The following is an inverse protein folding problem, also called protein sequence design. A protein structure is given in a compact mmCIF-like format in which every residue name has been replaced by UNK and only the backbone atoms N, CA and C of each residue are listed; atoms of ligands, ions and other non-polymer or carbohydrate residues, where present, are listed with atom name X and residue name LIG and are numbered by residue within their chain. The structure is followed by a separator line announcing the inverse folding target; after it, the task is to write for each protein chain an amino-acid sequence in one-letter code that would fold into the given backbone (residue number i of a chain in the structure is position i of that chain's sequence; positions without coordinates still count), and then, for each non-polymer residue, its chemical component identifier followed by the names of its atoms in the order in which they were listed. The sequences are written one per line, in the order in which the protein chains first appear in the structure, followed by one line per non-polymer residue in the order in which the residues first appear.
data_IF_228466569420
#
_entry.id   IF_228466569420
#
_cell.length_a   1.000
_cell.length_b   1.000
_cell.length_c   1.000
_cell.angle_alpha   90.00
_cell.angle_beta   90.00
_cell.angle_gamma   90.00
#
_symmetry.space_group_name_H-M   'P 1'
#
loop_
_entity.id
_entity.type
_entity.pdbx_description
1 polymer ?
#
# COMPACT_ATOMS: atom_id res chain seq x y z
N UNK A 1 -29.15 25.10 19.01
CA UNK A 1 -29.98 23.25 18.63
C UNK A 1 -28.88 22.29 18.30
N UNK A 2 -28.27 21.22 19.25
CA UNK A 2 -27.51 20.20 18.29
C UNK A 2 -28.19 19.24 17.82
N UNK A 3 -28.45 18.80 16.22
CA UNK A 3 -29.04 17.63 15.83
C UNK A 3 -27.92 16.62 15.61
N UNK A 4 -28.70 15.69 16.36
CA UNK A 4 -27.33 13.99 16.17
C UNK A 4 -28.40 13.11 14.76
N UNK A 5 -27.78 13.63 14.29
CA UNK A 5 -27.71 11.94 13.34
C UNK A 5 -27.39 10.72 13.58
N UNK A 6 -27.63 9.69 13.73
CA UNK A 6 -27.47 8.40 14.42
C UNK A 6 -26.83 7.63 13.20
N UNK A 7 -25.70 7.39 12.86
CA UNK A 7 -24.86 6.77 12.06
C UNK A 7 -25.73 5.32 12.17
N UNK A 8 -25.93 4.65 10.83
CA UNK A 8 -26.28 3.77 10.53
C UNK A 8 -24.93 2.48 11.48
N UNK A 9 -25.42 1.42 12.47
CA UNK A 9 -24.89 0.26 12.43
C UNK A 9 -24.01 -0.49 11.82
N UNK A 10 -24.93 -0.50 10.37
CA UNK A 10 -24.13 -1.68 9.56
C UNK A 10 -23.96 -1.34 8.30
N UNK A 11 -23.11 -1.31 7.56
CA UNK A 11 -22.93 -1.06 5.99
C UNK A 11 -22.04 -1.95 5.37
N UNK A 12 -23.18 -2.57 3.94
CA UNK A 12 -22.37 -3.25 3.46
C UNK A 12 -22.16 -2.82 2.40
N UNK A 13 -21.08 -2.66 1.52
CA UNK A 13 -20.38 -2.76 0.38
C UNK A 13 -20.09 -3.62 -0.42
N UNK A 14 -20.81 -3.76 -1.84
CA UNK A 14 -19.96 -4.67 -3.08
C UNK A 14 -19.74 -3.54 -4.06
N UNK A 15 -18.46 -4.94 -4.69
CA UNK A 15 -17.94 -3.89 -5.96
C UNK A 15 -17.49 -4.45 -6.62
N UNK A 16 -17.85 -4.15 -8.50
CA UNK A 16 -17.54 -4.95 -9.42
C UNK A 16 -16.82 -4.34 -10.10
N UNK A 17 -15.29 -4.59 -10.37
CA UNK A 17 -14.30 -3.74 -11.15
C UNK A 17 -13.98 -4.62 -12.23
N UNK A 18 -12.99 -3.82 -13.04
CA UNK A 18 -12.02 -4.80 -13.96
C UNK A 18 -10.66 -3.81 -13.41
N UNK A 19 -9.47 -4.52 -14.10
CA UNK A 19 -8.13 -3.90 -13.86
C UNK A 19 -7.40 -4.84 -15.11
N UNK A 20 -6.70 -4.59 -15.73
CA UNK A 20 -6.23 -4.48 -17.19
C UNK A 20 -5.09 -5.65 -16.93
N UNK A 21 -4.40 -5.51 -15.33
CA UNK A 21 -3.30 -6.59 -15.05
C UNK A 21 -3.73 -7.72 -13.71
N UNK A 22 -5.75 -7.62 -13.54
CA UNK A 22 -5.91 -8.31 -12.31
C UNK A 22 -7.43 -9.01 -13.19
N UNK A 23 -7.93 -8.87 -14.37
CA UNK A 23 -9.01 -9.14 -14.91
C UNK A 23 -10.03 -8.36 -13.86
N UNK A 24 -11.11 -9.41 -13.76
CA UNK A 24 -12.58 -9.10 -13.03
C UNK A 24 -12.12 -9.12 -11.61
N UNK A 25 -12.57 -8.21 -10.30
CA UNK A 25 -12.58 -8.33 -9.32
C UNK A 25 -13.82 -7.97 -8.39
N UNK A 26 -14.31 -8.56 -7.51
CA UNK A 26 -15.40 -8.62 -6.89
C UNK A 26 -15.00 -8.21 -5.61
N UNK A 27 -15.17 -7.21 -4.91
CA UNK A 27 -15.05 -7.05 -3.51
C UNK A 27 -16.07 -6.62 -2.92
N UNK A 28 -15.98 -6.60 -1.12
CA UNK A 28 -17.23 -7.02 -0.69
C UNK A 28 -16.46 -6.00 0.39
N UNK A 29 -17.45 -5.38 1.29
CA UNK A 29 -16.73 -4.77 2.99
C UNK A 29 -17.90 -4.61 3.96
N UNK A 30 -17.90 -5.12 4.64
CA UNK A 30 -18.76 -5.51 5.96
C UNK A 30 -18.36 -4.19 6.96
N UNK A 31 -19.02 -3.27 7.78
CA UNK A 31 -18.66 -2.45 9.39
C UNK A 31 -19.84 -2.41 10.18
N UNK A 32 -19.35 -2.73 11.04
CA UNK A 32 -20.67 -2.31 11.88
C UNK A 32 -19.57 -1.47 13.09
N UNK A 33 -20.17 -0.19 13.05
CA UNK A 33 -20.03 1.36 13.33
C UNK A 33 -20.25 1.42 15.19
N UNK A 34 -20.51 -0.12 15.32
CA UNK A 34 -20.93 0.28 17.32
C UNK A 34 -21.07 -0.87 17.45
N UNK A 35 -20.03 -1.51 17.87
CA UNK A 35 -20.18 -3.27 18.47
C UNK A 35 -20.86 -2.77 19.60
N UNK A 36 -20.21 -1.79 20.50
CA UNK A 36 -20.44 -1.92 21.94
C UNK A 36 -20.66 0.05 22.57
N UNK A 37 -20.75 0.30 23.40
CA UNK A 37 -20.65 1.31 23.92
C UNK A 37 -19.46 2.55 24.24
N UNK A 38 -18.29 1.50 23.79
CA UNK A 38 -16.52 1.83 24.41
C UNK A 38 -16.33 1.95 22.91
N UNK A 39 -17.48 2.42 21.51
CA UNK A 39 -17.38 2.89 20.77
C UNK A 39 -16.14 2.16 20.16
N UNK A 40 -16.17 0.44 19.98
CA UNK A 40 -15.63 -0.60 19.29
C UNK A 40 -16.53 -0.57 17.63
N UNK A 41 -15.50 -0.23 16.74
CA UNK A 41 -15.72 -1.15 15.63
C UNK A 41 -15.18 -1.90 14.91
N UNK A 42 -15.51 -2.60 14.17
CA UNK A 42 -15.53 -3.86 13.53
C UNK A 42 -15.75 -3.81 12.12
N UNK A 43 -14.78 -4.68 11.12
CA UNK A 43 -14.81 -4.65 9.72
C UNK A 43 -14.04 -5.92 9.30
N UNK A 44 -14.69 -6.00 8.10
CA UNK A 44 -14.46 -7.33 7.62
C UNK A 44 -14.25 -6.77 5.73
N UNK A 45 -13.47 -7.45 5.22
CA UNK A 45 -13.07 -6.93 4.20
C UNK A 45 -12.91 -8.59 3.06
N UNK A 46 -13.56 -8.31 1.85
CA UNK A 46 -12.77 -9.53 0.82
C UNK A 46 -12.97 -9.10 -0.37
N UNK A 47 -11.35 -9.63 -1.16
CA UNK A 47 -11.88 -9.41 -2.59
C UNK A 47 -11.09 -10.31 -3.50
N UNK A 48 -11.46 -10.43 -4.04
CA UNK A 48 -11.52 -11.84 -4.82
C UNK A 48 -11.37 -11.56 -6.26
N UNK A 49 -10.25 -12.04 -7.17
CA UNK A 49 -9.92 -12.05 -8.33
C UNK A 49 -9.39 -13.28 -8.74
N UNK A 50 -8.62 -13.15 -10.48
CA UNK A 50 -8.20 -14.66 -10.88
C UNK A 50 -6.80 -14.67 -10.09
N UNK A 51 -6.05 -13.54 -9.79
CA UNK A 51 -4.59 -13.36 -9.61
C UNK A 51 -4.32 -12.88 -7.98
N UNK A 52 -5.75 -12.16 -7.61
CA UNK A 52 -5.61 -11.35 -6.42
C UNK A 52 -6.89 -11.73 -5.62
N UNK A 53 -6.21 -12.67 -4.22
CA UNK A 53 -7.32 -12.78 -3.46
C UNK A 53 -7.16 -12.35 -2.20
N UNK A 54 -8.22 -11.93 -1.39
CA UNK A 54 -7.52 -11.36 0.11
C UNK A 54 -8.88 -11.29 1.06
N UNK A 55 -8.55 -11.78 2.27
CA UNK A 55 -9.34 -11.46 2.97
C UNK A 55 -9.05 -10.54 4.32
N UNK A 56 -9.89 -9.91 5.10
CA UNK A 56 -8.93 -8.80 5.76
C UNK A 56 -10.06 -8.72 7.11
N UNK A 57 -9.65 -8.85 8.35
CA UNK A 57 -10.59 -7.99 9.56
C UNK A 57 -9.93 -6.92 9.79
N UNK A 58 -10.93 -6.10 10.87
CA UNK A 58 -9.81 -5.17 11.44
C UNK A 58 -10.91 -4.65 12.17
N UNK A 59 -10.42 -3.92 13.55
CA UNK A 59 -11.31 -3.12 14.16
C UNK A 59 -10.25 -2.33 14.78
N UNK A 60 -11.86 -1.18 15.17
CA UNK A 60 -10.92 0.20 15.93
C UNK A 60 -11.57 0.61 17.19
N UNK A 61 -10.91 1.26 18.00
CA UNK A 61 -11.40 1.33 19.44
C UNK A 61 -10.76 3.00 19.45
N UNK A 62 -11.74 3.85 19.96
CA UNK A 62 -11.46 5.34 20.62
C UNK A 62 -10.73 5.17 21.99
N UNK A 63 -9.54 5.96 21.79
CA UNK A 63 -8.51 5.69 23.26
C UNK A 63 -8.33 6.92 23.85
N UNK A 64 -7.74 7.69 23.82
CA UNK A 64 -7.61 9.06 24.95
C UNK A 64 -8.83 9.98 24.39
N UNK A 65 -8.92 9.85 22.79
CA UNK A 65 -9.90 11.29 22.29
C UNK A 65 -10.95 10.15 21.40
N UNK A 66 -12.17 10.30 21.35
CA UNK A 66 -12.77 9.76 20.20
C UNK A 66 -12.91 9.91 19.24
N UNK A 67 -12.31 11.34 18.29
CA UNK A 67 -12.19 11.46 17.17
C UNK A 67 -10.95 11.37 16.81
N UNK A 68 -10.21 11.73 17.75
CA UNK A 68 -8.73 12.26 17.10
C UNK A 68 -7.18 11.05 17.73
N UNK A 69 -7.88 10.12 18.57
CA UNK A 69 -7.16 8.80 19.05
C UNK A 69 -7.74 7.62 19.09
N UNK A 70 -7.13 6.55 17.89
CA UNK A 70 -7.70 5.56 17.86
C UNK A 70 -6.50 4.22 17.93
N UNK A 71 -6.87 3.47 18.60
CA UNK A 71 -6.05 2.10 18.45
C UNK A 71 -6.72 1.08 17.14
N UNK A 72 -6.19 0.65 15.98
CA UNK A 72 -6.85 0.14 15.15
C UNK A 72 -6.13 -1.49 15.49
N UNK A 73 -6.26 -2.83 15.17
CA UNK A 73 -6.76 -3.92 15.06
C UNK A 73 -6.51 -4.62 13.67
N UNK A 74 -5.59 -5.27 13.13
CA UNK A 74 -6.41 -5.61 11.48
C UNK A 74 -5.54 -6.71 11.46
N UNK A 75 -5.79 -7.85 10.81
CA UNK A 75 -5.49 -9.57 10.55
C UNK A 75 -5.88 -10.18 9.20
N UNK A 76 -5.51 -10.00 8.27
CA UNK A 76 -5.63 -10.75 6.50
C UNK A 76 -4.66 -11.69 6.30
N UNK A 77 -5.33 -12.32 5.04
CA UNK A 77 -4.40 -13.28 4.24
C UNK A 77 -4.60 -12.98 2.70
N UNK A 78 -3.40 -12.69 2.10
CA UNK A 78 -3.53 -13.10 0.82
C UNK A 78 -2.94 -13.42 0.05
N UNK A 79 -3.74 -14.50 -1.06
CA UNK A 79 -2.85 -15.20 -2.35
C UNK A 79 -3.11 -14.16 -3.53
N UNK A 80 -1.61 -14.44 -3.78
CA UNK A 80 -1.55 -13.17 -5.44
C UNK A 80 -0.58 -14.13 -6.10
N UNK A 81 -1.28 -14.50 -7.18
CA UNK A 81 -0.61 -15.52 -8.30
C UNK A 81 0.07 -13.65 -9.25
N UNK A 82 1.76 -14.04 -9.00
CA UNK A 82 2.28 -12.80 -10.47
C UNK A 82 2.65 -13.84 -11.27
N UNK A 83 2.01 -13.58 -12.70
CA UNK A 83 2.17 -14.02 -13.90
C UNK A 83 2.50 -12.58 -14.77
N UNK A 84 3.67 -12.46 -14.71
CA UNK A 84 4.05 -11.36 -15.96
C UNK A 84 5.00 -11.41 -17.04
N UNK A 85 5.63 -10.06 -17.75
CA UNK A 85 6.95 -11.03 -18.43
C UNK A 85 8.03 -11.14 -17.82
N UNK A 86 8.28 -11.13 -16.63
CA UNK A 86 9.21 -11.14 -15.90
C UNK A 86 9.46 -12.11 -14.85
N UNK A 87 8.28 -12.60 -14.03
CA UNK A 87 7.99 -13.14 -12.87
C UNK A 87 6.78 -14.45 -13.06
N UNK A 88 6.83 -15.40 -13.05
CA UNK A 88 5.57 -16.41 -12.73
C UNK A 88 6.40 -17.06 -11.20
N UNK A 89 5.45 -16.25 -10.30
CA UNK A 89 4.95 -17.07 -8.59
C UNK A 89 3.67 -17.07 -8.01
N UNK A 90 3.49 -17.09 -7.05
CA UNK A 90 2.71 -17.47 -6.11
C UNK A 90 3.28 -17.29 -4.52
N UNK A 91 2.06 -15.97 -3.98
CA UNK A 91 2.44 -15.55 -2.84
C UNK A 91 1.18 -15.31 -1.80
N UNK A 92 1.62 -16.50 -0.70
CA UNK A 92 0.99 -16.37 0.44
C UNK A 92 1.58 -15.78 1.47
N UNK A 93 0.15 -14.28 1.77
CA UNK A 93 1.15 -13.37 2.74
C UNK A 93 0.18 -13.74 4.27
N UNK A 94 0.30 -13.78 4.82
CA UNK A 94 -0.37 -13.15 6.60
C UNK A 94 0.14 -12.63 7.22
N UNK A 95 -0.49 -11.74 7.31
CA UNK A 95 -0.18 -10.05 8.35
C UNK A 95 -1.23 -9.88 9.32
N UNK A 96 -0.62 -9.35 10.49
CA UNK A 96 -0.97 -8.93 11.64
C UNK A 96 -0.88 -7.37 12.07
N UNK A 97 -1.39 -6.45 12.28
CA UNK A 97 -0.78 -5.20 12.74
C UNK A 97 -1.63 -4.74 14.27
N UNK A 98 -1.41 -3.59 15.12
CA UNK A 98 -2.09 -3.02 16.09
C UNK A 98 -1.16 -1.65 15.88
N UNK A 99 -2.24 -0.65 15.57
CA UNK A 99 -1.72 0.81 15.25
C UNK A 99 -2.29 1.55 16.64
N UNK A 100 -1.61 2.67 16.37
CA UNK A 100 -2.56 3.98 17.39
C UNK A 100 -2.29 4.89 16.69
N UNK A 101 -3.20 5.67 15.60
CA UNK A 101 -3.80 6.54 14.85
C UNK A 101 -3.93 7.86 16.14
N UNK A 102 -3.47 8.87 15.90
CA UNK A 102 -3.62 10.39 16.05
C UNK A 102 -3.66 11.55 15.38
N UNK A 103 -4.51 12.02 15.57
CA UNK A 103 -5.42 13.27 14.70
C UNK A 103 -4.92 14.47 14.90
N UNK A 104 -3.97 15.52 14.55
CA UNK A 104 -3.68 16.63 15.80
C UNK A 104 -4.28 17.40 15.24
N UNK A 105 -4.29 18.75 16.09
CA UNK A 105 -5.00 19.77 15.41
C UNK A 105 -4.35 20.59 14.05
N UNK A 106 -2.73 20.65 14.00
CA UNK A 106 -2.21 21.21 13.30
C UNK A 106 -2.30 20.36 11.52
N UNK A 107 -2.96 19.54 11.66
CA UNK A 107 -3.28 18.59 10.39
C UNK A 107 -2.02 17.64 10.43
N UNK A 108 -1.15 17.30 11.14
CA UNK A 108 -0.54 16.18 11.22
C UNK A 108 -0.83 15.07 11.95
N UNK A 109 -0.78 14.01 11.44
CA UNK A 109 -1.42 12.76 11.56
C UNK A 109 -0.48 11.97 12.27
N UNK A 110 -0.42 11.15 13.24
CA UNK A 110 0.91 9.99 13.34
C UNK A 110 0.08 9.24 13.54
N UNK A 111 0.99 7.61 13.37
CA UNK A 111 1.00 6.23 13.64
C UNK A 111 2.04 5.90 14.09
N UNK A 112 1.67 5.49 15.28
CA UNK A 112 2.57 4.18 15.84
C UNK A 112 2.09 2.98 15.30
N UNK A 113 3.32 1.93 14.92
CA UNK A 113 2.57 0.67 15.01
C UNK A 113 3.71 -0.61 15.22
N UNK A 114 3.22 -1.57 15.48
CA UNK A 114 3.39 -3.28 15.27
C UNK A 114 2.81 -3.67 14.16
N UNK A 115 4.01 -4.21 13.43
CA UNK A 115 3.49 -5.45 12.15
C UNK A 115 3.93 -6.62 11.83
N UNK A 116 3.46 -7.88 11.97
CA UNK A 116 3.60 -8.81 11.49
C UNK A 116 3.64 -9.07 10.01
N UNK A 117 4.32 -9.62 9.30
CA UNK A 117 4.04 -10.25 8.07
C UNK A 117 4.80 -11.72 8.04
N UNK A 118 4.33 -12.33 7.14
CA UNK A 118 4.96 -13.77 6.79
C UNK A 118 4.86 -13.76 5.42
N UNK A 119 5.12 -14.20 4.25
CA UNK A 119 5.09 -14.58 3.38
C UNK A 119 5.74 -15.76 3.08
N UNK A 120 4.99 -16.61 2.14
CA UNK A 120 5.37 -18.10 1.50
C UNK A 120 5.22 -18.05 0.11
N UNK A 121 6.34 -17.89 -0.59
CA UNK A 121 6.83 -17.68 -1.52
C UNK A 121 6.68 -18.95 -2.31
N UNK A 122 6.14 -19.64 -3.39
CA UNK A 122 6.07 -20.65 -4.66
C UNK A 122 6.63 -20.38 -5.98
N UNK A 123 7.84 -20.41 -6.36
CA UNK A 123 8.11 -20.38 -8.14
C UNK A 123 7.39 -21.58 -8.84
N UNK A 124 7.29 -21.59 -10.10
CA UNK A 124 6.62 -21.88 -10.43
C UNK A 124 8.16 -23.06 -11.47
N UNK A 125 8.32 -24.58 -11.21
CA UNK A 125 9.32 -25.00 -11.58
C UNK A 125 9.68 -25.58 -12.78
N UNK A 126 9.07 -25.00 -13.96
CA UNK A 126 8.73 -25.37 -15.33
C UNK A 126 8.72 -24.46 -15.98
N UNK A 127 9.27 -23.16 -15.83
CA UNK A 127 9.08 -21.88 -15.61
C UNK A 127 11.10 -21.61 -15.78
N UNK A 128 11.34 -22.09 -14.22
CA UNK A 128 12.47 -21.18 -13.91
C UNK A 128 13.56 -22.62 -13.79
N UNK A 129 15.05 -22.45 -13.76
CA UNK A 129 15.71 -23.01 -13.68
C UNK A 129 16.56 -22.77 -12.26
N UNK A 130 16.73 -23.67 -11.61
CA UNK A 130 16.78 -23.59 -9.73
C UNK A 130 17.98 -22.71 -9.84
N UNK A 131 18.87 -22.95 -10.50
CA UNK A 131 20.17 -23.00 -10.03
C UNK A 131 20.44 -21.42 -10.38
N UNK A 132 19.59 -20.48 -11.43
CA UNK A 132 19.56 -19.58 -11.74
C UNK A 132 19.24 -18.47 -11.09
N UNK A 133 18.28 -18.92 -10.01
CA UNK A 133 17.38 -17.88 -9.28
C UNK A 133 17.96 -17.95 -7.90
N UNK A 134 17.75 -16.32 -7.45
CA UNK A 134 18.57 -15.79 -6.11
C UNK A 134 17.80 -16.81 -5.16
N UNK A 135 18.39 -17.24 -3.97
CA UNK A 135 17.83 -17.28 -2.74
C UNK A 135 16.88 -15.91 -2.51
N UNK A 136 15.70 -16.21 -1.89
CA UNK A 136 15.22 -18.18 -1.29
C UNK A 136 14.14 -18.66 -2.88
N UNK A 137 14.75 -18.21 -3.19
CA UNK A 137 13.68 -18.54 -4.75
C UNK A 137 14.70 -19.78 -5.57
N UNK A 138 15.56 -19.91 -5.66
CA UNK A 138 16.60 -21.49 -5.66
C UNK A 138 15.91 -22.57 -4.79
N UNK A 139 15.32 -22.44 -4.03
CA UNK A 139 14.92 -24.04 -3.16
C UNK A 139 13.40 -24.56 -3.05
N UNK A 140 13.22 -25.17 -4.66
CA UNK A 140 11.92 -25.45 -4.56
C UNK A 140 11.24 -26.27 -3.56
N UNK A 141 12.33 -27.20 -3.04
CA UNK A 141 11.81 -28.40 -2.29
C UNK A 141 11.54 -27.76 -0.86
N UNK A 142 11.33 -26.74 -0.55
CA UNK A 142 10.79 -25.96 1.12
C UNK A 142 9.72 -24.92 0.64
N UNK A 143 8.70 -24.60 0.92
CA UNK A 143 7.84 -23.98 1.42
C UNK A 143 8.69 -22.63 1.88
N UNK A 144 9.05 -21.82 1.24
CA UNK A 144 9.94 -20.66 1.49
C UNK A 144 9.12 -19.60 2.56
N UNK A 145 9.43 -19.89 4.02
CA UNK A 145 8.74 -18.48 4.06
C UNK A 145 9.59 -17.56 5.07
N UNK A 146 9.22 -16.23 4.58
CA UNK A 146 9.86 -14.82 5.07
C UNK A 146 8.93 -14.44 6.14
N UNK A 147 9.38 -14.31 6.92
CA UNK A 147 8.67 -12.91 8.02
C UNK A 147 9.26 -11.81 8.96
N UNK A 148 8.65 -10.82 9.22
CA UNK A 148 9.03 -9.93 9.66
C UNK A 148 8.19 -9.31 10.64
N UNK A 149 8.96 -8.99 12.00
CA UNK A 149 8.45 -7.91 13.03
C UNK A 149 8.40 -6.74 12.69
N UNK A 150 8.00 -5.40 12.33
CA UNK A 150 8.28 -4.20 12.28
C UNK A 150 7.50 -3.05 13.43
N UNK A 151 8.64 -2.34 14.21
CA UNK A 151 8.22 -1.51 14.58
C UNK A 151 7.89 -0.19 13.95
N UNK A 152 7.04 0.42 13.51
CA UNK A 152 7.10 1.69 13.12
C UNK A 152 6.04 2.98 13.26
N UNK A 153 6.60 4.05 12.60
CA UNK A 153 6.45 5.60 13.24
C UNK A 153 6.15 6.37 11.56
N UNK A 154 4.57 6.77 11.83
CA UNK A 154 4.45 7.40 10.15
C UNK A 154 3.54 8.55 10.69
N UNK A 155 3.93 9.50 9.74
CA UNK A 155 3.68 11.19 9.97
C UNK A 155 3.27 11.60 8.24
N UNK A 156 1.73 11.77 8.47
CA UNK A 156 1.15 12.57 7.09
C UNK A 156 0.46 13.63 7.17
N UNK A 157 0.63 14.86 6.35
CA UNK A 157 -0.40 15.64 6.45
C UNK A 157 -0.96 16.18 5.05
N UNK A 158 -1.86 16.25 4.58
CA UNK A 158 -2.75 16.95 3.76
C UNK A 158 -3.37 18.00 4.08
N UNK A 159 -3.26 19.25 3.31
CA UNK A 159 -4.16 20.45 2.73
C UNK A 159 -4.30 20.68 1.54
N UNK A 160 -5.32 21.76 1.92
CA UNK A 160 -6.17 21.74 0.35
C UNK A 160 -7.12 22.52 0.49
N UNK A 161 -7.32 23.52 0.03
CA UNK A 161 -8.25 24.74 -0.22
C UNK A 161 -9.82 24.30 0.19
N UNK A 162 -9.92 22.82 -0.81
CA UNK A 162 -11.06 22.50 -0.42
C UNK A 162 -10.93 20.93 -0.92
N UNK A 163 -11.63 19.78 -0.02
CA UNK A 163 -11.46 18.56 0.08
C UNK A 163 -11.93 17.94 -0.85
N UNK A 164 -13.44 17.85 -1.98
CA UNK A 164 -13.91 17.81 -3.11
C UNK A 164 -12.93 18.03 -4.35
N UNK A 165 -12.91 19.08 -4.48
CA UNK A 165 -12.68 20.33 -5.75
C UNK A 165 -11.47 20.88 -5.25
N UNK A 166 -10.04 20.67 -5.13
CA UNK A 166 -9.14 21.24 -4.79
C UNK A 166 -8.78 22.11 -6.32
N UNK A 167 -8.51 23.36 -5.97
CA UNK A 167 -7.95 23.96 -6.47
C UNK A 167 -6.45 24.19 -6.41
N UNK A 168 -5.73 24.43 -5.04
CA UNK A 168 -4.48 23.95 -4.43
C UNK A 168 -4.84 22.86 -3.73
N UNK A 169 -3.47 22.37 -3.59
CA UNK A 169 -3.00 21.77 -2.07
C UNK A 169 -2.06 20.67 -2.10
N UNK A 170 -1.54 20.05 -1.30
CA UNK A 170 -0.69 19.33 -0.74
C UNK A 170 -0.48 18.30 -0.30
N UNK A 171 0.20 17.35 -0.19
CA UNK A 171 -0.14 15.79 0.99
C UNK A 171 1.62 15.70 1.10
N UNK A 172 1.88 15.18 2.16
CA UNK A 172 3.32 14.64 2.56
C UNK A 172 2.71 13.49 3.52
N UNK A 173 3.86 12.30 3.16
CA UNK A 173 3.91 11.14 4.07
C UNK A 173 5.10 11.03 4.31
N UNK A 174 5.86 10.27 5.47
CA UNK A 174 6.58 9.79 5.94
C UNK A 174 6.47 8.60 6.94
N UNK A 175 7.62 7.30 6.65
CA UNK A 175 7.40 6.41 7.56
C UNK A 175 8.99 5.81 7.90
N UNK A 176 9.13 5.49 9.28
CA UNK A 176 10.33 4.61 9.57
C UNK A 176 9.38 3.42 9.81
N UNK A 177 9.72 1.92 9.33
CA UNK A 177 9.80 1.02 9.78
C UNK A 177 11.20 0.33 10.55
N UNK A 178 11.47 -0.71 11.40
CA UNK A 178 12.50 -1.20 12.07
C UNK A 178 12.41 -2.95 12.16
N UNK A 179 12.74 -3.88 12.02
CA UNK A 179 12.66 -5.40 12.37
C UNK A 179 14.10 -5.67 13.20
N UNK A 180 14.37 -6.47 14.08
CA UNK A 180 15.02 -7.12 14.60
C UNK A 180 15.53 -8.47 14.25
N UNK A 181 16.25 -8.83 13.71
CA UNK A 181 16.64 -10.43 13.73
C UNK A 181 16.12 -11.23 14.76
N UNK A 182 15.59 -12.32 15.09
CA UNK A 182 15.32 -13.31 16.12
C UNK A 182 13.91 -12.76 16.91
N UNK A 183 13.34 -11.29 16.80
CA UNK A 183 12.29 -10.93 16.79
C UNK A 183 11.00 -11.14 15.85
N UNK A 184 10.92 -12.33 15.71
CA UNK A 184 9.66 -12.90 14.42
C UNK A 184 10.65 -11.87 13.03
N UNK A 185 11.50 -12.03 12.92
CA UNK A 185 12.25 -11.59 12.00
C UNK A 185 13.39 -11.72 11.17
N UNK A 186 13.60 -12.36 10.04
CA UNK A 186 14.92 -13.03 9.70
C UNK A 186 15.92 -12.58 9.24
N UNK A 187 16.21 -11.08 9.65
CA UNK A 187 16.98 -10.27 9.07
C UNK A 187 16.58 -8.98 9.79
N UNK A 188 17.73 -8.42 10.08
CA UNK A 188 17.93 -7.35 10.76
C UNK A 188 17.08 -5.96 9.48
N UNK A 189 16.48 -5.02 9.75
CA UNK A 189 15.93 -4.24 8.52
C UNK A 189 15.39 -2.92 8.98
N UNK A 190 15.52 -1.84 8.31
CA UNK A 190 15.09 -0.76 8.29
C UNK A 190 14.39 -0.33 7.56
N UNK A 191 12.94 0.33 7.21
CA UNK A 191 12.32 0.85 6.13
C UNK A 191 12.35 2.02 6.29
N UNK A 192 12.57 2.81 5.18
CA UNK A 192 12.15 4.51 5.10
C UNK A 192 11.35 4.54 4.07
N UNK A 193 10.56 5.35 4.28
CA UNK A 193 9.66 5.97 3.07
C UNK A 193 9.12 7.43 3.01
N UNK A 194 9.51 8.38 1.97
CA UNK A 194 8.66 8.97 1.93
C UNK A 194 7.89 9.36 0.49
N UNK A 195 7.49 10.46 0.88
CA UNK A 195 6.30 11.05 -0.23
C UNK A 195 5.57 11.98 -0.39
N UNK A 196 5.30 12.48 -1.47
CA UNK A 196 4.50 14.11 -1.75
C UNK A 196 3.49 13.48 -3.06
N UNK A 197 2.47 14.70 -3.02
CA UNK A 197 1.94 15.31 -4.18
C UNK A 197 1.60 17.17 -3.83
N UNK A 198 1.73 17.22 -5.10
CA UNK A 198 1.74 18.71 -4.88
C UNK A 198 0.50 19.14 -5.94
N UNK A 199 -0.04 19.81 -6.18
CA UNK A 199 -1.49 20.07 -7.01
C UNK A 199 -1.70 21.74 -7.08
N UNK A 200 -1.56 22.75 -7.95
CA UNK A 200 -2.36 23.87 -8.09
C UNK A 200 -3.21 24.18 -9.62
N UNK A 201 -3.79 25.06 -9.45
CA UNK A 201 -4.58 25.46 -10.34
C UNK A 201 -4.58 26.95 -10.72
N UNK A 202 -4.60 27.39 -11.72
CA UNK A 202 -4.08 28.82 -12.17
C UNK A 202 -4.86 28.98 -13.43
N UNK A 203 -4.56 30.22 -14.26
CA UNK A 203 -4.90 30.84 -15.24
C UNK A 203 -6.21 31.25 -15.52
N UNK A 204 -7.02 31.78 -16.45
CA UNK A 204 -8.39 32.36 -16.50
C UNK A 204 -9.64 31.21 -16.15
N UNK A 205 -10.36 31.58 -15.55
CA UNK A 205 -11.27 30.51 -15.14
C UNK A 205 -10.82 29.49 -14.72
N UNK A 206 -9.78 29.71 -13.83
CA UNK A 206 -9.30 27.90 -13.41
C UNK A 206 -9.25 26.85 -14.08
N UNK A 207 -8.55 26.87 -15.54
CA UNK A 207 -8.83 25.89 -16.75
C UNK A 207 -7.23 25.39 -16.54
N UNK A 208 -6.40 25.64 -15.88
CA UNK A 208 -4.94 24.82 -15.97
C UNK A 208 -4.39 24.64 -14.79
N UNK A 209 -4.07 23.03 -14.45
CA UNK A 209 -4.04 22.82 -13.47
C UNK A 209 -2.17 22.03 -13.51
N UNK A 210 -1.59 22.41 -12.71
CA UNK A 210 -0.09 21.37 -12.63
C UNK A 210 -0.54 20.25 -11.06
N UNK A 211 -0.44 19.22 -11.18
CA UNK A 211 0.54 17.73 -10.45
C UNK A 211 1.38 17.77 -10.33
N UNK A 212 2.11 17.52 -8.98
CA UNK A 212 3.56 16.79 -9.08
C UNK A 212 3.03 15.98 -8.31
N UNK A 213 4.30 15.12 -8.32
CA UNK A 213 4.38 13.61 -7.45
C UNK A 213 5.99 13.38 -7.22
N UNK A 214 6.12 12.84 -5.78
CA UNK A 214 7.56 12.33 -5.57
C UNK A 214 7.39 11.10 -4.55
N UNK A 215 8.19 9.84 -4.71
CA UNK A 215 7.62 8.77 -3.59
C UNK A 215 9.28 8.28 -4.24
N UNK A 216 9.56 8.34 -2.75
CA UNK A 216 11.53 7.83 -2.18
C UNK A 216 11.33 6.62 -1.11
N UNK A 217 12.29 5.39 -1.49
CA UNK A 217 12.15 4.47 -0.14
C UNK A 217 13.81 3.81 -0.26
N UNK A 218 13.80 3.45 1.14
CA UNK A 218 15.00 3.10 1.50
C UNK A 218 14.97 1.99 2.60
N UNK A 219 15.75 0.67 1.92
CA UNK A 219 15.49 -0.26 2.07
C UNK A 219 17.18 -0.51 3.18
N UNK A 220 16.92 -0.49 4.48
CA UNK A 220 18.42 -0.72 4.74
C UNK A 220 18.33 -2.32 5.84
N UNK A 221 19.50 -3.43 5.31
CA UNK A 221 18.65 -4.83 5.47
C UNK A 221 20.12 -5.67 6.19
N UNK A 222 20.57 -6.16 7.16
CA UNK A 222 21.57 -7.44 7.08
C UNK A 222 21.81 -8.34 6.07
N UNK A 223 20.87 -8.52 5.65
CA UNK A 223 20.62 -9.55 4.08
C UNK A 223 19.12 -9.34 3.73
N UNK A 224 19.29 -8.91 2.53
CA UNK A 224 18.64 -8.06 1.44
C UNK A 224 17.61 -9.32 1.09
N UNK A 225 18.14 -10.58 0.95
CA UNK A 225 17.23 -11.75 0.36
C UNK A 225 16.69 -12.42 1.85
N UNK A 226 17.17 -12.17 2.56
CA UNK A 226 16.21 -12.50 4.12
C UNK A 226 15.03 -11.38 3.96
N UNK A 227 14.86 -10.09 3.53
CA UNK A 227 14.24 -9.05 3.95
C UNK A 227 13.02 -9.80 2.79
N UNK A 228 11.37 -10.07 3.43
CA UNK A 228 9.93 -10.37 2.88
C UNK A 228 10.19 -9.54 1.77
N UNK A 229 10.01 -10.55 0.39
CA UNK A 229 10.24 -10.13 -0.91
C UNK A 229 9.22 -9.24 -1.14
N UNK A 230 7.71 -8.88 -0.39
CA UNK A 230 7.09 -8.04 -0.66
C UNK A 230 7.10 -6.49 -0.05
N UNK A 231 7.88 -6.79 1.12
CA UNK A 231 8.66 -5.46 1.98
C UNK A 231 9.97 -4.59 0.86
N UNK A 232 10.34 -5.14 -0.18
CA UNK A 232 11.61 -4.94 -1.45
C UNK A 232 10.77 -3.45 -1.72
N UNK A 233 11.73 -2.90 -2.64
CA UNK A 233 10.84 -1.71 -3.56
C UNK A 233 10.76 -2.13 -4.91
N UNK A 234 9.48 -1.77 -5.20
CA UNK A 234 9.39 -2.05 -6.92
C UNK A 234 9.04 -0.82 -7.30
N UNK A 235 8.57 -0.63 -8.50
CA UNK A 235 8.08 0.59 -9.43
C UNK A 235 6.60 -0.14 -10.51
N UNK A 236 6.13 0.79 -11.36
CA UNK A 236 4.68 0.12 -12.50
C UNK A 236 3.63 0.17 -11.62
N UNK A 237 2.97 0.66 -12.92
CA UNK A 237 1.38 1.16 -12.53
C UNK A 237 1.31 2.34 -12.62
N UNK A 238 -0.34 2.44 -11.98
CA UNK A 238 -1.16 3.85 -11.76
C UNK A 238 -0.51 4.43 -11.27
N UNK A 239 -0.39 4.42 -9.79
CA UNK A 239 0.16 5.31 -8.61
C UNK A 239 1.71 5.23 -8.82
N UNK A 240 2.78 4.92 -9.78
CA UNK A 240 3.91 4.87 -9.52
C UNK A 240 4.27 5.64 -11.14
N UNK A 241 4.49 4.25 -12.32
CA UNK A 241 5.13 4.85 -13.32
C UNK A 241 4.04 3.92 -14.51
N UNK A 242 3.04 5.27 -15.00
CA UNK A 242 2.30 4.87 -15.61
C UNK A 242 2.48 3.81 -17.18
N UNK A 243 1.43 3.23 -17.63
CA UNK A 243 1.94 2.42 -18.71
C UNK A 243 2.94 1.16 -18.63
N UNK A 244 3.68 0.86 -16.88
CA UNK A 244 3.58 -0.78 -17.00
C UNK A 244 2.54 -0.86 -15.83
N UNK A 245 3.22 -2.41 -15.66
CA UNK A 245 2.33 -3.48 -14.84
C UNK A 245 2.45 -2.95 -13.27
N UNK A 246 1.66 -3.09 -12.70
CA UNK A 246 1.68 -2.46 -11.07
C UNK A 246 2.95 -3.76 -10.42
N UNK A 247 3.97 -3.06 -9.73
CA UNK A 247 4.95 -3.39 -9.23
C UNK A 247 5.71 -4.34 -9.94
N UNK A 248 5.78 -3.60 -12.20
CA UNK A 248 6.60 -4.84 -13.02
C UNK A 248 7.74 -4.10 -13.29
N UNK A 249 8.18 -2.98 -12.28
CA UNK A 249 10.10 -2.17 -12.51
C UNK A 249 10.65 -2.73 -11.30
N UNK A 250 12.14 -3.23 -11.47
CA UNK A 250 13.09 -3.23 -10.20
C UNK A 250 13.99 -3.86 -11.11
N UNK A 251 15.61 -3.86 -10.03
CA UNK A 251 16.54 -4.71 -10.47
C UNK A 251 16.04 -6.12 -10.47
N UNK A 252 16.74 -6.90 -11.37
CA UNK A 252 16.78 -8.29 -11.96
C UNK A 252 17.70 -9.40 -11.49
N UNK A 253 17.47 -10.30 -11.43
CA UNK A 253 18.85 -11.47 -10.86
C UNK A 253 19.17 -11.90 -11.79
N UNK A 254 20.34 -12.32 -12.31
CA UNK A 254 20.91 -13.51 -13.63
C UNK A 254 20.36 -13.57 -14.10
N UNK A 255 20.69 -13.91 -15.35
CA UNK A 255 20.46 -14.06 -16.77
C UNK A 255 18.93 -14.33 -17.37
N UNK A 256 18.33 -14.76 -16.56
CA UNK A 256 17.03 -14.88 -16.55
C UNK A 256 15.85 -13.69 -15.88
N UNK A 257 16.34 -12.60 -16.17
CA UNK A 257 15.79 -11.80 -15.83
C UNK A 257 14.51 -11.50 -14.71
N UNK A 258 14.72 -12.56 -13.14
CA UNK A 258 13.99 -12.38 -12.73
C UNK A 258 14.01 -11.34 -11.46
N UNK A 259 12.83 -10.53 -11.30
CA UNK A 259 13.20 -9.23 -10.59
C UNK A 259 12.94 -9.61 -8.77
N UNK A 260 13.72 -9.00 -8.58
CA UNK A 260 14.54 -9.27 -7.00
C UNK A 260 13.83 -7.96 -6.32
N UNK A 261 13.26 -7.30 -6.70
CA UNK A 261 12.71 -6.07 -6.08
C UNK A 261 14.24 -5.44 -5.42
N UNK A 262 14.46 -3.92 -5.31
CA UNK A 262 15.71 -2.60 -4.91
C UNK A 262 15.23 -2.68 -3.45
N UNK A 263 16.22 -2.14 -3.00
CA UNK A 263 16.99 -1.30 -1.45
C UNK A 263 16.30 0.18 -1.68
N UNK A 264 16.39 0.74 -2.67
CA UNK A 264 15.87 2.22 -2.93
C UNK A 264 15.17 2.30 -4.11
N UNK A 265 14.46 3.25 -3.72
CA UNK A 265 13.07 3.64 -4.58
C UNK A 265 13.45 5.57 -4.82
N UNK A 266 13.33 5.69 -6.04
CA UNK A 266 13.02 7.31 -6.58
C UNK A 266 12.19 7.27 -7.55
N UNK A 267 11.24 7.70 -7.31
CA UNK A 267 9.81 8.01 -8.45
C UNK A 267 9.33 9.15 -8.64
N UNK A 268 9.16 10.11 -9.55
CA UNK A 268 8.61 11.13 -9.64
C UNK A 268 7.23 11.30 -10.73
N UNK A 269 6.91 12.03 -10.52
CA UNK A 269 5.57 12.55 -11.89
C UNK A 269 4.97 13.75 -11.78
N UNK A 270 5.09 14.33 -13.23
CA UNK A 270 4.51 15.52 -13.67
C UNK A 270 3.48 15.45 -14.24
N UNK A 271 2.08 16.14 -13.94
CA UNK A 271 1.15 16.56 -15.14
C UNK A 271 1.11 17.61 -15.25
N UNK A 272 -0.24 17.91 -16.57
CA UNK A 272 -0.42 19.33 -16.94
C UNK A 272 -1.84 19.03 -17.71
N UNK A 273 -3.20 19.43 -16.92
CA UNK A 273 -4.53 19.27 -17.27
C UNK A 273 -4.77 20.68 -17.76
N UNK A 274 -5.53 20.61 -18.79
CA UNK A 274 -6.17 21.88 -19.29
C UNK A 274 -7.70 21.42 -19.44
N UNK A 275 -8.85 22.45 -19.12
CA UNK A 275 -10.08 22.33 -19.18
C UNK A 275 -10.13 23.23 -20.51
N UNK A 276 -10.55 22.36 -21.32
CA UNK A 276 -10.76 22.79 -22.61
C UNK A 276 -12.58 22.95 -23.13
N UNK A 277 -12.97 22.43 -22.32
CA UNK A 277 -15.02 22.39 -22.18
C UNK A 277 -15.40 22.42 -20.63
N UNK A 278 -16.50 23.19 -20.10
CA UNK A 278 -16.79 22.23 -18.93
C UNK A 278 -16.99 20.87 -18.62
N UNK A 279 -16.22 20.16 -17.97
CA UNK A 279 -16.31 18.98 -17.29
C UNK A 279 -15.53 18.08 -18.24
N UNK A 280 -14.50 18.92 -19.35
CA UNK A 280 -13.42 17.99 -20.50
C UNK A 280 -12.24 18.63 -19.84
N UNK A 281 -11.55 17.98 -19.44
CA UNK A 281 -9.95 18.14 -19.16
C UNK A 281 -9.02 17.12 -19.83
N UNK A 282 -8.26 17.49 -20.97
CA UNK A 282 -7.03 16.75 -21.61
C UNK A 282 -5.70 16.88 -20.43
N UNK A 283 -4.68 15.78 -20.54
CA UNK A 283 -3.78 15.83 -19.68
C UNK A 283 -2.59 15.23 -19.93
N UNK A 284 -1.43 15.78 -20.35
CA UNK A 284 -0.32 15.46 -20.79
C UNK A 284 0.54 14.87 -19.32
N UNK A 285 1.40 13.91 -19.47
CA UNK A 285 2.34 13.52 -18.52
C UNK A 285 3.36 13.04 -18.15
N UNK A 286 4.55 12.95 -17.49
CA UNK A 286 5.64 12.22 -17.42
C UNK A 286 5.90 11.96 -15.84
N UNK A 287 6.66 10.57 -16.13
CA UNK A 287 6.69 9.46 -14.82
C UNK A 287 8.08 9.75 -15.04
#
# INVERSE_FOLDING_TARGET
YVVLNATKPHEAQLGLGYETDVGVRLTGKYQNNLVNRSGLQTGASVALSKVDQAVEFNASLPYKHPLNDKLTGTVGYQHKEVDDLVNTFEADTVYASIARNIYHDSGWNRTYSLRYRGDKLTVDPEKYSTDSLPYPFNNYASDYTQQALLAGYAINKTVADNMLTPTWGYSQRYSLEVGAKGALSDTNMAILRAGGTGMYTFGKDNKQQVIGRLDLGYLYSGDFYDVPYRSRFFAGGDSSIRGYNTDSLGPTYGGENFLVGGDALAVGSAEYNYEFRPSFRGAVFTD
#
